data_IF_211223610585
#
_entry.id   IF_211223610585
#
_cell.length_a   1.000
_cell.length_b   1.000
_cell.length_c   1.000
_cell.angle_alpha   90.00
_cell.angle_beta   90.00
_cell.angle_gamma   90.00
#
_symmetry.space_group_name_H-M   'P 1'
#
loop_
_entity.id
_entity.type
_entity.pdbx_description
1 polymer ?
#
# COMPACT_ATOMS: atom_id res chain seq x y z
N UNK A 1 -29.07 30.83 -2.85
CA UNK A 1 -28.93 30.55 -1.54
C UNK A 1 -29.43 29.04 -1.28
N UNK A 2 -29.52 27.68 -1.65
CA UNK A 2 -30.61 26.65 -0.93
C UNK A 2 -29.66 26.02 0.62
N UNK A 3 -30.48 26.81 1.55
CA UNK A 3 -29.83 26.82 3.18
C UNK A 3 -29.51 25.69 3.58
N UNK A 4 -27.95 26.06 3.95
CA UNK A 4 -27.35 24.42 4.69
C UNK A 4 -28.05 23.90 5.64
N UNK A 5 -28.81 24.29 6.13
CA UNK A 5 -29.89 23.47 7.20
C UNK A 5 -30.84 22.62 6.84
N UNK A 6 -31.07 22.56 5.48
CA UNK A 6 -31.52 21.49 4.83
C UNK A 6 -30.38 20.15 4.24
N UNK A 7 -29.36 19.82 4.29
CA UNK A 7 -27.86 19.20 3.71
C UNK A 7 -28.43 17.99 5.01
N UNK A 8 -28.10 18.24 5.75
CA UNK A 8 -27.82 16.96 6.83
C UNK A 8 -29.18 16.36 6.93
N UNK A 9 -30.09 16.61 7.03
CA UNK A 9 -31.54 15.99 7.33
C UNK A 9 -32.01 15.25 5.69
N UNK A 10 -31.41 16.00 4.45
CA UNK A 10 -31.26 15.36 3.41
C UNK A 10 -30.48 13.62 3.54
N UNK A 11 -29.06 14.31 4.08
CA UNK A 11 -28.37 13.15 3.56
C UNK A 11 -29.00 11.89 4.60
N UNK A 12 -29.04 11.98 5.48
CA UNK A 12 -29.92 11.09 6.33
C UNK A 12 -30.95 10.63 6.11
N UNK A 13 -31.75 11.17 5.31
CA UNK A 13 -32.53 10.76 4.81
C UNK A 13 -32.10 9.48 3.93
N UNK A 14 -31.55 9.76 2.80
CA UNK A 14 -30.69 9.20 1.22
C UNK A 14 -30.17 8.15 2.40
N UNK A 15 -29.55 8.17 3.23
CA UNK A 15 -28.71 7.18 3.61
C UNK A 15 -29.52 5.90 4.30
N UNK A 16 -30.51 6.66 5.18
CA UNK A 16 -31.59 5.59 5.55
C UNK A 16 -32.15 5.02 4.49
N UNK A 17 -32.77 5.30 3.73
CA UNK A 17 -33.26 4.77 2.53
C UNK A 17 -32.28 3.59 1.74
N UNK A 18 -31.36 4.19 1.48
CA UNK A 18 -30.35 3.11 0.76
C UNK A 18 -30.25 2.14 2.08
N UNK A 19 -30.16 1.90 3.45
CA UNK A 19 -30.07 0.76 4.03
C UNK A 19 -31.19 0.06 4.67
N UNK A 20 -32.38 0.59 3.89
CA UNK A 20 -33.45 0.37 4.05
C UNK A 20 -33.79 -1.01 2.51
N UNK A 21 -33.34 -0.31 1.69
CA UNK A 21 -32.82 -1.02 0.09
C UNK A 21 -32.22 -2.32 0.08
N UNK A 22 -30.92 -1.95 1.20
CA UNK A 22 -30.19 -3.34 1.02
C UNK A 22 -30.78 -4.35 2.14
N UNK A 23 -31.29 -3.97 3.37
CA UNK A 23 -31.99 -4.82 4.38
C UNK A 23 -32.88 -5.61 3.35
N UNK A 24 -33.90 -5.25 2.91
CA UNK A 24 -34.82 -5.76 1.78
C UNK A 24 -33.99 -7.12 0.76
N UNK A 25 -33.34 -6.10 0.06
CA UNK A 25 -32.37 -7.03 -1.00
C UNK A 25 -32.13 -7.97 -0.37
N UNK A 26 -31.88 -7.95 1.43
CA UNK A 26 -30.95 -9.20 1.69
C UNK A 26 -31.83 -9.99 2.83
N UNK A 27 -33.30 -9.83 2.61
CA UNK A 27 -34.21 -10.32 3.80
C UNK A 27 -33.80 -10.27 5.26
N UNK A 28 -33.35 -8.97 5.32
CA UNK A 28 -32.93 -8.70 6.66
C UNK A 28 -34.47 -7.75 7.42
N UNK A 29 -35.25 -7.78 8.20
CA UNK A 29 -35.71 -6.92 9.16
C UNK A 29 -35.26 -5.41 9.89
N UNK A 30 -35.39 -4.90 9.22
CA UNK A 30 -35.10 -3.64 9.27
C UNK A 30 -35.86 -2.14 9.69
N UNK A 31 -36.37 -1.97 10.46
CA UNK A 31 -37.29 -1.26 11.08
C UNK A 31 -36.45 0.29 11.64
N UNK A 32 -37.10 1.08 11.20
CA UNK A 32 -36.63 2.49 11.04
C UNK A 32 -37.11 3.99 11.38
N UNK A 33 -36.81 4.30 12.11
CA UNK A 33 -37.36 5.14 13.26
C UNK A 33 -37.53 6.96 12.74
N UNK A 34 -38.51 7.12 12.90
CA UNK A 34 -38.03 8.98 12.39
C UNK A 34 -37.24 9.77 13.24
N UNK A 35 -36.39 10.60 12.52
CA UNK A 35 -35.15 11.63 13.21
C UNK A 35 -35.96 12.43 13.95
N UNK A 36 -35.92 12.68 15.36
CA UNK A 36 -36.02 13.82 16.43
C UNK A 36 -35.92 14.63 16.81
N UNK A 37 -34.42 14.64 15.49
CA UNK A 37 -33.40 15.87 15.99
C UNK A 37 -33.91 17.32 15.37
N UNK A 38 -34.14 17.73 16.41
CA UNK A 38 -34.75 19.60 16.00
C UNK A 38 -33.64 20.12 15.92
N UNK A 39 -32.92 21.21 15.05
CA UNK A 39 -32.27 21.72 14.40
C UNK A 39 -31.16 21.41 13.76
N UNK A 40 -29.96 21.99 13.16
CA UNK A 40 -28.84 21.99 12.14
C UNK A 40 -28.30 20.58 12.17
N UNK A 41 -28.04 19.80 11.57
CA UNK A 41 -27.23 18.57 11.55
C UNK A 41 -26.34 18.03 11.55
N UNK A 42 -25.33 17.99 11.97
CA UNK A 42 -23.62 17.84 11.18
C UNK A 42 -23.66 17.01 10.37
N UNK A 43 -24.40 15.62 10.36
CA UNK A 43 -24.16 14.58 9.38
C UNK A 43 -23.81 13.42 10.27
N UNK A 44 -24.62 12.66 10.41
CA UNK A 44 -24.25 11.36 11.30
C UNK A 44 -24.60 11.39 12.84
N UNK A 45 -25.41 10.82 13.31
CA UNK A 45 -26.03 10.41 14.71
C UNK A 45 -25.79 9.59 15.34
N UNK A 46 -25.65 8.94 16.81
CA UNK A 46 -25.20 7.57 17.07
C UNK A 46 -26.65 6.53 16.81
N UNK A 47 -27.36 7.05 16.77
CA UNK A 47 -28.76 6.57 16.21
C UNK A 47 -28.78 5.61 14.62
N UNK A 48 -27.85 6.88 13.49
CA UNK A 48 -27.02 6.10 12.49
C UNK A 48 -26.57 5.34 12.75
N UNK A 49 -25.15 5.39 13.17
CA UNK A 49 -24.09 4.72 13.82
C UNK A 49 -24.76 3.10 13.97
N UNK A 50 -25.58 3.18 14.82
CA UNK A 50 -26.34 2.03 15.44
C UNK A 50 -27.54 1.28 14.49
N UNK A 51 -27.58 1.98 13.41
CA UNK A 51 -28.47 1.25 12.16
C UNK A 51 -27.33 0.82 11.43
N UNK A 52 -25.94 1.47 10.89
CA UNK A 52 -25.30 0.96 10.16
C UNK A 52 -24.76 -0.33 11.08
N UNK A 53 -24.32 -0.33 11.89
CA UNK A 53 -23.86 -1.35 12.66
C UNK A 53 -24.59 -2.91 12.49
N UNK A 54 -26.22 -2.68 12.84
CA UNK A 54 -27.07 -3.48 12.81
C UNK A 54 -27.03 -4.04 11.76
N UNK A 55 -26.97 -3.65 10.36
CA UNK A 55 -27.21 -3.81 8.82
C UNK A 55 -25.84 -4.49 8.43
N UNK A 56 -24.63 -3.88 8.81
CA UNK A 56 -23.49 -5.04 8.50
C UNK A 56 -23.23 -6.32 9.50
N UNK A 57 -23.38 -6.41 10.60
CA UNK A 57 -23.80 -7.68 11.19
C UNK A 57 -24.40 -8.63 11.37
N UNK A 58 -25.61 -8.31 9.91
CA UNK A 58 -27.21 -9.65 9.65
C UNK A 58 -26.42 -9.44 8.44
N UNK A 59 -25.47 -8.90 7.64
CA UNK A 59 -25.31 -9.24 6.27
C UNK A 59 -23.75 -10.13 6.85
N UNK A 60 -22.98 -10.14 7.43
CA UNK A 60 -21.98 -10.74 7.54
C UNK A 60 -22.13 -11.62 8.59
N UNK A 61 -23.40 -12.17 9.12
CA UNK A 61 -24.09 -13.51 9.49
C UNK A 61 -24.50 -14.80 8.30
N UNK A 62 -24.89 -13.77 7.21
CA UNK A 62 -25.46 -13.95 5.75
C UNK A 62 -24.23 -14.56 5.38
N UNK A 63 -23.20 -13.67 5.16
CA UNK A 63 -22.23 -14.19 4.51
C UNK A 63 -21.28 -15.38 4.94
N UNK A 64 -21.28 -15.43 6.08
CA UNK A 64 -20.34 -16.53 7.13
C UNK A 64 -21.47 -17.77 6.71
N UNK A 65 -22.58 -17.88 6.72
CA UNK A 65 -23.83 -19.22 6.64
C UNK A 65 -23.60 -19.48 5.16
N UNK A 66 -22.95 -18.69 4.33
CA UNK A 66 -22.47 -18.69 2.57
C UNK A 66 -23.74 -18.37 1.92
N UNK A 67 -24.55 -17.58 2.36
CA UNK A 67 -25.62 -17.13 1.96
C UNK A 67 -25.27 -15.64 0.87
N UNK A 68 -25.31 -15.81 -0.17
CA UNK A 68 -25.36 -14.55 -0.90
C UNK A 68 -25.72 -13.21 -0.56
N UNK A 69 -24.38 -12.15 -0.47
CA UNK A 69 -25.12 -10.88 -0.47
C UNK A 69 -25.53 -10.37 -1.19
N UNK A 70 -26.63 -9.63 -1.60
CA UNK A 70 -27.45 -8.90 -2.58
C UNK A 70 -27.37 -7.07 -2.30
N UNK A 71 -26.21 -6.75 -2.68
CA UNK A 71 -26.00 -5.69 -2.78
C UNK A 71 -26.76 -4.64 -4.01
N UNK A 72 -27.40 -3.65 -3.92
CA UNK A 72 -28.25 -3.41 -5.02
C UNK A 72 -27.41 -2.86 -5.98
N UNK A 73 -27.39 -3.57 -7.25
CA UNK A 73 -26.88 -3.13 -8.50
C UNK A 73 -25.45 -4.14 -8.52
N UNK A 74 -25.14 -5.06 -7.99
CA UNK A 74 -24.05 -6.12 -8.33
C UNK A 74 -23.83 -7.40 -7.61
N UNK A 75 -24.57 -8.24 -8.25
CA UNK A 75 -24.37 -9.78 -7.79
C UNK A 75 -22.56 -9.96 -7.41
N UNK A 76 -22.23 -9.54 -6.34
CA UNK A 76 -20.93 -10.44 -5.94
C UNK A 76 -20.82 -11.47 -4.62
N UNK A 77 -20.50 -12.65 -5.25
CA UNK A 77 -19.33 -13.35 -4.43
C UNK A 77 -18.31 -12.57 -3.99
N UNK A 78 -18.49 -12.20 -2.36
CA UNK A 78 -17.54 -12.09 -1.31
C UNK A 78 -16.17 -11.72 -1.82
N UNK A 79 -15.79 -10.30 -1.41
CA UNK A 79 -14.68 -9.28 -1.20
C UNK A 79 -15.08 -8.59 0.27
N UNK A 80 -13.53 -9.02 0.99
CA UNK A 80 -13.34 -8.84 2.51
C UNK A 80 -13.62 -7.54 3.09
N UNK A 81 -13.69 -8.28 4.70
CA UNK A 81 -14.13 -7.25 5.52
C UNK A 81 -12.73 -6.37 5.85
N UNK A 82 -12.64 -5.02 6.38
CA UNK A 82 -11.85 -4.26 7.19
C UNK A 82 -12.54 -3.81 8.02
N UNK A 83 -12.13 -3.44 9.44
CA UNK A 83 -12.47 -2.56 10.57
C UNK A 83 -12.13 -1.63 10.50
N UNK A 84 -12.63 -0.53 10.99
CA UNK A 84 -11.69 0.69 11.35
C UNK A 84 -11.93 1.38 12.85
N UNK A 85 -10.28 2.40 12.78
CA UNK A 85 -10.24 3.25 14.10
C UNK A 85 -8.91 3.24 14.99
N UNK A 86 -8.34 4.49 14.90
CA UNK A 86 -9.03 6.14 15.24
C UNK A 86 -8.11 6.70 15.24
N UNK A 87 -8.28 7.93 15.24
CA UNK A 87 -7.63 9.58 15.70
C UNK A 87 -6.32 9.99 15.16
N UNK A 88 -6.28 11.13 14.18
CA UNK A 88 -5.98 12.12 14.29
C UNK A 88 -4.29 12.84 13.99
N UNK A 89 -3.88 12.88 12.51
CA UNK A 89 -3.06 14.05 12.90
C UNK A 89 -3.41 14.60 11.49
N UNK A 90 -3.85 16.36 11.51
CA UNK A 90 -3.98 16.77 10.67
C UNK A 90 -2.76 16.57 9.57
N UNK A 91 -3.14 15.92 8.36
CA UNK A 91 -2.19 15.51 7.22
C UNK A 91 -3.90 15.48 6.17
N UNK A 92 -3.59 16.52 5.10
CA UNK A 92 -4.39 16.19 4.05
C UNK A 92 -3.63 15.15 3.12
N UNK A 93 -4.86 14.24 3.25
CA UNK A 93 -4.76 13.02 3.50
C UNK A 93 -5.94 12.45 2.25
N UNK A 94 -5.87 12.51 0.73
CA UNK A 94 -6.28 12.18 -0.15
C UNK A 94 -7.40 11.28 -0.07
N UNK A 95 -8.55 11.38 -0.12
CA UNK A 95 -9.72 10.84 -0.04
C UNK A 95 -9.48 9.14 -1.11
N UNK A 96 -9.11 8.20 -0.69
CA UNK A 96 -9.08 6.67 -1.05
C UNK A 96 -10.19 6.83 -2.33
N UNK A 97 -9.86 7.32 -3.43
CA UNK A 97 -10.86 6.45 -4.57
C UNK A 97 -11.35 5.16 -5.13
N UNK A 98 -12.27 5.05 -3.93
CA UNK A 98 -12.72 3.57 -5.10
C UNK A 98 -13.00 3.87 -6.47
N UNK A 99 -12.48 3.33 -7.59
CA UNK A 99 -13.50 3.22 -8.43
C UNK A 99 -14.21 2.15 -8.93
N UNK A 100 -15.56 3.05 -8.91
CA UNK A 100 -16.31 1.82 -9.96
C UNK A 100 -16.60 3.07 -11.52
N UNK A 101 -16.49 1.77 -12.47
CA UNK A 101 -16.60 1.99 -13.73
C UNK A 101 -17.78 2.39 -14.05
N UNK A 102 -18.69 3.29 -14.42
CA UNK A 102 -19.24 3.59 -15.17
C UNK A 102 -19.87 3.07 -16.43
N UNK A 103 -20.73 2.27 -17.34
CA UNK A 103 -20.26 2.36 -18.85
C UNK A 103 -20.36 3.13 -19.15
N UNK A 104 -20.79 4.30 -19.36
CA UNK A 104 -20.97 5.18 -20.02
C UNK A 104 -20.23 6.88 -20.58
N UNK A 105 -18.87 6.69 -19.83
CA UNK A 105 -18.13 7.49 -20.73
C UNK A 105 -17.01 6.67 -21.97
N UNK A 106 -17.47 7.05 -22.83
CA UNK A 106 -16.80 6.19 -23.90
C UNK A 106 -15.75 7.34 -24.52
N UNK A 107 -14.48 7.66 -23.50
CA UNK A 107 -13.75 8.25 -24.36
C UNK A 107 -13.19 7.30 -25.01
N UNK A 108 -12.70 7.16 -26.23
CA UNK A 108 -12.06 6.45 -27.00
C UNK A 108 -10.98 5.11 -26.41
N UNK A 109 -10.95 3.89 -26.62
CA UNK A 109 -10.24 2.89 -25.73
C UNK A 109 -8.78 2.98 -27.08
N UNK A 110 -8.65 3.84 -27.74
CA UNK A 110 -7.53 3.53 -28.55
C UNK A 110 -5.90 3.74 -28.34
N UNK A 111 -6.26 4.79 -26.99
CA UNK A 111 -4.47 5.20 -26.43
C UNK A 111 -4.53 4.51 -25.59
N UNK A 112 -4.83 3.65 -24.67
CA UNK A 112 -4.53 2.83 -23.49
C UNK A 112 -3.97 1.86 -23.91
N UNK A 113 -2.75 1.10 -24.62
CA UNK A 113 -1.86 0.62 -24.64
C UNK A 113 -1.06 0.98 -23.45
N UNK A 114 -1.16 1.20 -22.45
CA UNK A 114 0.00 1.49 -21.64
C UNK A 114 -0.45 0.69 -20.22
N UNK A 115 -0.06 -0.44 -20.36
CA UNK A 115 0.61 -1.11 -18.43
C UNK A 115 1.09 -0.02 -18.19
N UNK A 116 0.42 0.59 -17.45
CA UNK A 116 1.10 1.26 -15.86
C UNK A 116 2.71 0.60 -15.33
N UNK A 117 3.67 1.13 -15.96
CA UNK A 117 4.49 0.65 -16.21
C UNK A 117 5.44 -0.01 -14.57
N UNK A 118 5.49 -1.23 -14.55
CA UNK A 118 5.44 -1.97 -13.50
C UNK A 118 7.28 -1.51 -13.15
N UNK A 119 7.77 -1.24 -12.97
CA UNK A 119 9.08 -1.08 -11.79
C UNK A 119 9.22 -1.84 -10.58
N UNK A 120 9.14 -2.87 -10.48
CA UNK A 120 9.63 -4.39 -9.71
C UNK A 120 11.05 -4.69 -10.22
N UNK A 121 11.16 -6.18 -9.99
CA UNK A 121 12.23 -7.13 -10.75
C UNK A 121 11.32 -7.41 -11.79
N UNK A 122 11.67 -7.88 -13.03
CA UNK A 122 11.23 -8.78 -14.16
C UNK A 122 10.78 -9.97 -13.38
N UNK A 123 11.42 -10.63 -12.28
CA UNK A 123 10.98 -11.72 -11.05
C UNK A 123 11.15 -11.30 -10.26
N UNK A 124 10.35 -11.59 -9.11
CA UNK A 124 10.72 -11.43 -7.61
C UNK A 124 10.78 -13.05 -7.41
N UNK A 125 11.69 -12.96 -6.04
CA UNK A 125 12.15 -14.47 -5.59
C UNK A 125 11.27 -15.02 -5.27
N UNK A 126 10.88 -16.37 -5.47
CA UNK A 126 9.90 -17.08 -5.48
C UNK A 126 10.59 -18.51 -4.28
N UNK A 127 10.14 -18.67 -3.22
CA UNK A 127 9.70 -19.92 -2.49
C UNK A 127 9.50 -21.02 -3.54
N UNK A 128 10.23 -22.28 -2.92
CA UNK A 128 10.06 -23.35 -3.38
C UNK A 128 8.40 -24.03 -3.31
N UNK A 129 7.32 -24.04 -4.51
CA UNK A 129 6.02 -24.42 -4.38
C UNK A 129 5.07 -23.06 -4.40
N UNK A 130 5.86 -21.74 -3.95
CA UNK A 130 5.10 -20.85 -4.15
C UNK A 130 4.80 -20.12 -2.68
N UNK A 131 4.20 -19.12 -2.52
CA UNK A 131 4.15 -18.43 -1.12
C UNK A 131 2.72 -19.29 -0.43
N UNK A 132 2.01 -19.98 -1.13
CA UNK A 132 1.24 -21.28 -0.36
C UNK A 132 2.14 -21.90 0.39
N UNK A 133 3.36 -22.71 -0.14
CA UNK A 133 3.89 -23.36 0.47
C UNK A 133 4.67 -22.76 1.19
N UNK A 134 5.26 -21.54 1.66
CA UNK A 134 5.91 -20.61 2.30
C UNK A 134 5.15 -20.68 3.47
N UNK A 135 3.71 -20.23 3.56
CA UNK A 135 2.94 -20.46 4.79
C UNK A 135 3.10 -22.08 5.22
N UNK A 136 2.81 -22.69 4.30
CA UNK A 136 2.83 -24.12 5.09
C UNK A 136 3.83 -24.45 5.58
N UNK A 137 4.64 -24.14 5.44
CA UNK A 137 6.90 -24.39 6.06
C UNK A 137 6.77 -23.53 7.25
N UNK A 138 6.02 -22.78 7.63
CA UNK A 138 6.44 -21.81 8.79
C UNK A 138 5.29 -22.14 9.67
N UNK A 139 3.99 -22.78 9.31
CA UNK A 139 3.56 -23.60 9.96
C UNK A 139 3.87 -24.62 10.58
N UNK A 140 4.32 -25.77 9.74
CA UNK A 140 4.98 -26.96 10.45
C UNK A 140 6.55 -26.87 11.31
N UNK A 141 6.75 -25.85 10.58
CA UNK A 141 8.49 -25.45 11.49
C UNK A 141 8.66 -24.74 12.66
N UNK A 142 7.53 -23.90 12.27
CA UNK A 142 7.09 -22.73 14.15
C UNK A 142 6.70 -24.06 15.16
N UNK A 143 7.27 -23.64 16.30
CA UNK A 143 6.75 -24.19 17.28
C UNK A 143 5.87 -23.70 18.28
N UNK A 144 4.65 -23.41 17.37
CA UNK A 144 3.50 -22.92 18.51
C UNK A 144 3.24 -22.94 19.71
N UNK A 145 3.04 -23.91 20.28
CA UNK A 145 2.60 -24.24 21.44
C UNK A 145 3.47 -24.14 22.41
N UNK A 146 5.01 -23.61 22.58
CA UNK A 146 5.83 -22.95 23.09
C UNK A 146 5.63 -21.52 23.66
N UNK A 147 5.14 -20.70 22.27
CA UNK A 147 5.34 -19.28 22.04
C UNK A 147 3.96 -18.98 22.61
N UNK A 148 2.41 -19.37 22.22
CA UNK A 148 1.44 -18.90 21.85
C UNK A 148 0.70 -18.32 22.91
N UNK A 149 0.92 -18.90 24.41
CA UNK A 149 0.68 -17.98 25.56
C UNK A 149 1.34 -16.88 25.75
N UNK A 150 2.51 -16.63 25.13
CA UNK A 150 3.36 -15.26 25.27
C UNK A 150 3.24 -14.41 24.35
N UNK A 151 2.78 -14.83 22.55
CA UNK A 151 2.85 -14.11 22.17
C UNK A 151 1.62 -13.69 21.30
N UNK A 152 0.40 -14.19 21.86
CA UNK A 152 -1.40 -14.06 22.01
C UNK A 152 -1.52 -12.93 21.60
N UNK A 153 -2.12 -12.18 20.69
CA UNK A 153 -2.34 -11.03 20.00
C UNK A 153 -1.12 -10.24 19.79
N UNK A 154 0.10 -10.48 19.54
CA UNK A 154 1.39 -9.89 19.22
C UNK A 154 1.68 -9.89 17.97
N UNK A 155 2.03 -9.07 17.28
CA UNK A 155 2.81 -8.97 16.28
C UNK A 155 4.34 -8.63 15.69
N UNK A 156 5.20 -9.46 15.08
CA UNK A 156 6.40 -9.40 15.29
C UNK A 156 7.00 -9.17 13.79
N UNK A 157 7.95 -8.48 13.46
CA UNK A 157 8.29 -7.93 12.28
C UNK A 157 9.87 -8.51 11.76
N UNK A 158 9.82 -8.63 11.22
CA UNK A 158 11.59 -9.91 10.44
C UNK A 158 11.86 -9.59 9.34
N UNK A 159 12.80 -8.87 9.07
CA UNK A 159 13.26 -8.34 7.81
C UNK A 159 14.68 -9.39 7.18
N UNK A 160 14.15 -10.03 6.17
CA UNK A 160 16.02 -10.65 6.01
C UNK A 160 15.64 -10.46 4.40
N UNK A 161 16.86 -10.76 3.84
CA UNK A 161 17.53 -10.81 2.50
C UNK A 161 17.51 -12.36 2.02
N UNK A 162 16.82 -12.30 0.38
CA UNK A 162 17.03 -13.57 -0.34
C UNK A 162 18.38 -12.66 -1.13
N UNK A 163 19.22 -13.21 -1.10
CA UNK A 163 20.32 -13.21 -1.77
C UNK A 163 20.47 -13.75 -3.51
N UNK A 164 21.47 -13.76 -4.20
CA UNK A 164 21.77 -14.06 -5.23
C UNK A 164 21.69 -15.36 -5.97
N UNK A 165 22.03 -16.68 -4.71
CA UNK A 165 21.76 -17.83 -5.26
C UNK A 165 20.26 -17.84 -4.02
N UNK A 166 19.95 -17.19 -3.77
CA UNK A 166 17.96 -17.67 -3.34
C UNK A 166 18.19 -17.92 -1.35
N UNK A 167 19.96 -17.91 -1.21
CA UNK A 167 19.34 -18.39 0.23
C UNK A 167 18.97 -16.90 1.41
N UNK A 168 18.67 -17.66 2.26
CA UNK A 168 18.19 -16.29 3.36
C UNK A 168 19.00 -16.00 4.15
N UNK A 169 19.60 -14.80 4.29
CA UNK A 169 20.07 -13.79 4.89
C UNK A 169 20.11 -12.72 5.38
N UNK A 170 21.03 -12.38 6.23
CA UNK A 170 20.52 -11.21 7.55
C UNK A 170 19.16 -11.25 8.25
N UNK A 171 18.59 -12.25 8.67
CA UNK A 171 17.05 -12.30 9.79
C UNK A 171 17.49 -11.28 10.63
N UNK A 172 16.78 -10.42 10.61
CA UNK A 172 16.07 -9.24 11.90
C UNK A 172 15.53 -9.07 12.68
N UNK A 173 14.91 -9.09 13.58
CA UNK A 173 13.66 -8.47 14.32
C UNK A 173 14.01 -6.72 13.87
N UNK A 174 12.86 -6.62 13.39
CA UNK A 174 12.69 -5.28 13.48
C UNK A 174 11.76 -4.38 14.24
N UNK A 175 10.78 -5.29 14.95
CA UNK A 175 10.08 -4.72 16.18
C UNK A 175 10.02 -5.76 17.22
N UNK A 176 10.81 -5.48 18.29
CA UNK A 176 11.00 -6.23 19.41
C UNK A 176 9.66 -7.00 20.09
N UNK A 177 10.14 -8.15 20.60
CA UNK A 177 8.65 -9.16 21.35
C UNK A 177 9.32 -9.75 22.19
N UNK A 178 8.99 -10.53 23.00
CA UNK A 178 9.60 -11.78 24.04
C UNK A 178 10.72 -12.24 23.24
N UNK A 179 11.66 -12.08 24.04
CA UNK A 179 12.81 -13.34 23.75
C UNK A 179 13.28 -14.06 23.21
N UNK A 180 11.83 -15.25 24.23
CA UNK A 180 11.63 -16.89 23.42
C UNK A 180 10.83 -17.06 21.78
N UNK A 181 10.04 -15.71 21.57
CA UNK A 181 9.21 -15.85 20.26
C UNK A 181 10.52 -15.23 19.51
N UNK A 182 11.23 -14.30 19.80
CA UNK A 182 12.54 -14.29 18.45
C UNK A 182 13.53 -15.02 18.45
N UNK A 183 13.36 -16.00 19.31
CA UNK A 183 14.86 -17.46 19.23
C UNK A 183 14.02 -17.89 18.23
N UNK A 184 13.10 -18.41 18.42
CA UNK A 184 11.83 -19.09 17.56
C UNK A 184 12.00 -18.90 15.94
N UNK A 185 11.14 -17.41 16.05
CA UNK A 185 11.17 -16.95 14.87
C UNK A 185 12.99 -17.03 13.67
N UNK A 186 13.69 -16.61 14.49
CA UNK A 186 15.21 -16.83 14.29
C UNK A 186 15.91 -17.99 13.81
N UNK A 187 15.15 -19.31 14.66
CA UNK A 187 15.59 -20.33 14.67
C UNK A 187 14.41 -20.80 13.36
N UNK A 188 13.19 -20.62 13.36
CA UNK A 188 12.88 -20.99 11.83
C UNK A 188 13.10 -20.24 10.77
N UNK A 189 13.92 -19.09 10.61
CA UNK A 189 14.20 -18.37 9.32
C UNK A 189 15.87 -18.95 9.02
N UNK A 190 16.39 -19.50 9.48
CA UNK A 190 17.69 -20.51 9.18
C UNK A 190 17.44 -22.01 9.09
N UNK A 191 15.96 -22.29 8.87
CA UNK A 191 15.98 -23.87 8.30
C UNK A 191 14.85 -23.23 6.89
N UNK A 192 14.84 -22.18 6.47
CA UNK A 192 14.03 -21.85 5.24
C UNK A 192 15.44 -22.54 3.97
N UNK A 193 13.94 -23.15 2.77
CA UNK A 193 15.13 -23.74 1.73
C UNK A 193 15.50 -22.46 0.86
N UNK A 194 16.77 -22.71 0.01
CA UNK A 194 16.74 -21.79 -0.88
C UNK A 194 15.62 -21.39 -1.73
N UNK A 195 15.40 -20.13 -1.71
CA UNK A 195 14.56 -19.51 -3.04
C UNK A 195 14.33 -19.38 -4.77
N UNK A 196 13.62 -19.75 -5.11
CA UNK A 196 14.16 -19.16 -6.87
C UNK A 196 14.79 -17.39 -6.37
N UNK A 197 16.25 -17.22 -7.06
CA UNK A 197 16.49 -16.02 -6.78
C UNK A 197 15.63 -15.32 -7.59
N UNK A 198 15.62 -13.76 -7.54
CA UNK A 198 14.88 -12.58 -8.11
C UNK A 198 15.72 -12.01 -9.25
N UNK A 199 15.08 -12.25 -10.39
CA UNK A 199 15.85 -11.91 -11.56
C UNK A 199 15.33 -10.49 -12.28
N UNK A 200 16.05 -9.56 -12.68
CA UNK A 200 16.09 -8.35 -13.32
C UNK A 200 17.21 -7.98 -14.36
N UNK A 201 16.75 -7.80 -15.43
CA UNK A 201 17.65 -7.98 -16.98
C UNK A 201 18.81 -8.95 -17.18
N UNK A 202 17.85 -10.23 -16.71
CA UNK A 202 19.25 -11.26 -16.51
C UNK A 202 19.72 -11.47 -15.92
N UNK A 203 19.96 -10.51 -14.63
CA UNK A 203 20.76 -10.47 -13.73
C UNK A 203 20.07 -11.08 -12.72
N UNK A 204 21.04 -12.10 -11.32
CA UNK A 204 19.98 -12.11 -10.18
C UNK A 204 20.25 -10.84 -9.52
N UNK A 205 19.19 -10.68 -8.72
CA UNK A 205 19.38 -9.23 -7.58
C UNK A 205 18.83 -9.73 -5.70
N UNK A 206 19.64 -9.20 -5.13
CA UNK A 206 19.29 -9.63 -3.84
C UNK A 206 17.24 -8.80 -3.74
N UNK A 207 16.76 -9.39 -2.78
CA UNK A 207 15.69 -8.59 -2.56
C UNK A 207 15.46 -8.51 -0.69
N UNK A 208 15.06 -7.54 -0.57
CA UNK A 208 14.46 -7.74 0.96
C UNK A 208 13.35 -7.81 1.49
N UNK A 209 12.86 -8.29 2.17
CA UNK A 209 11.93 -8.73 2.93
C UNK A 209 11.81 -8.04 4.04
N UNK A 210 9.90 -7.85 4.63
CA UNK A 210 9.41 -8.26 5.69
C UNK A 210 8.19 -8.69 5.75
N UNK A 211 8.34 -9.64 6.94
CA UNK A 211 7.37 -10.64 6.92
C UNK A 211 6.77 -10.60 8.53
N UNK A 212 5.58 -9.86 8.53
CA UNK A 212 4.79 -9.35 9.99
C UNK A 212 4.36 -11.10 10.10
N UNK A 213 4.60 -11.33 11.29
CA UNK A 213 4.19 -12.66 12.41
C UNK A 213 3.19 -11.86 12.79
N UNK A 214 1.77 -12.20 13.06
CA UNK A 214 0.63 -12.28 13.91
C UNK A 214 0.56 -13.61 14.17
N UNK A 215 0.45 -13.78 15.94
CA UNK A 215 0.09 -14.97 16.55
C UNK A 215 -1.24 -14.67 17.08
N UNK A 216 -2.45 -15.33 17.08
CA UNK A 216 -4.13 -14.96 17.74
C UNK A 216 -4.20 -16.58 18.11
N UNK A 217 -4.50 -16.56 19.01
CA UNK A 217 -4.93 -18.18 19.77
C UNK A 217 -6.38 -19.13 19.11
N UNK A 218 -6.67 -17.99 18.63
CA UNK A 218 -8.53 -18.26 17.93
C UNK A 218 -7.93 -19.02 15.99
N UNK A 219 -7.00 -18.44 15.91
CA UNK A 219 -7.00 -19.05 14.40
C UNK A 219 -6.01 -18.97 14.39
N UNK A 220 -4.69 -19.40 14.70
CA UNK A 220 -3.16 -19.37 14.49
C UNK A 220 -2.29 -18.53 14.18
N UNK A 221 -1.51 -18.57 13.72
CA UNK A 221 -0.37 -17.24 12.64
C UNK A 221 -0.73 -17.20 11.27
N UNK A 222 -0.80 -14.95 11.49
CA UNK A 222 -1.56 -14.92 10.15
C UNK A 222 -0.01 -13.76 9.65
N UNK A 223 0.03 -14.11 8.61
CA UNK A 223 1.19 -14.02 7.47
C UNK A 223 1.06 -12.61 6.88
N UNK A 224 1.63 -11.84 6.99
CA UNK A 224 1.57 -10.84 5.73
C UNK A 224 3.74 -10.62 5.36
N UNK A 225 3.59 -10.84 3.92
CA UNK A 225 4.96 -10.40 3.22
C UNK A 225 4.64 -9.37 2.44
N UNK A 226 5.78 -8.45 2.46
CA UNK A 226 5.74 -7.28 1.95
C UNK A 226 7.54 -7.78 1.17
N UNK A 227 7.64 -7.06 0.07
CA UNK A 227 9.50 -6.67 0.08
C UNK A 227 9.54 -5.22 0.15
N UNK A 228 10.52 -4.94 0.65
CA UNK A 228 10.93 -3.37 0.95
C UNK A 228 11.85 -2.58 -0.19
N UNK A 229 12.93 -3.88 -0.41
CA UNK A 229 13.82 -3.06 -1.22
C UNK A 229 14.55 -4.12 -2.07
N UNK A 230 14.77 -3.47 -3.26
CA UNK A 230 15.87 -4.76 -4.44
C UNK A 230 16.99 -4.29 -4.31
N UNK A 231 18.21 -4.83 -3.90
CA UNK A 231 19.55 -4.32 -4.27
C UNK A 231 20.32 -4.72 -4.73
N UNK A 232 20.79 -3.86 -5.79
CA UNK A 232 21.67 -3.88 -7.02
C UNK A 232 23.02 -3.76 -6.74
N UNK A 233 23.68 -5.16 -7.44
CA UNK A 233 25.20 -5.28 -7.39
C UNK A 233 25.69 -3.80 -8.06
N UNK A 234 26.93 -3.77 -7.10
CA UNK A 234 27.15 -2.53 -7.36
C UNK A 234 27.09 -0.76 -7.17
N UNK A 235 25.71 -0.76 -6.58
CA UNK A 235 24.82 0.47 -6.42
C UNK A 235 25.06 0.59 -4.68
N UNK A 236 25.75 1.87 -4.90
CA UNK A 236 25.90 2.44 -3.46
C UNK A 236 25.06 3.07 -2.51
N UNK A 237 24.40 2.86 -1.38
CA UNK A 237 23.44 4.38 -0.95
C UNK A 237 24.20 5.64 -0.39
N UNK A 238 25.48 5.44 0.09
CA UNK A 238 26.35 6.28 0.46
C UNK A 238 27.51 6.46 -0.03
N UNK A 239 28.29 7.42 -0.67
CA UNK A 239 29.55 7.29 -1.27
C UNK A 239 30.28 8.72 -0.90
N UNK A 240 31.68 9.11 -0.43
CA UNK A 240 32.23 10.49 -0.39
C UNK A 240 31.83 11.67 -1.52
N UNK A 241 31.13 11.43 -2.29
CA UNK A 241 30.85 12.48 -3.24
C UNK A 241 29.54 12.03 -3.42
N UNK A 242 28.46 12.73 -3.35
CA UNK A 242 27.11 11.79 -3.36
C UNK A 242 26.78 12.83 -4.99
N UNK A 243 25.81 12.07 -5.63
CA UNK A 243 25.32 12.62 -6.90
C UNK A 243 24.76 14.06 -6.82
N UNK A 244 24.76 14.55 -8.05
CA UNK A 244 24.54 16.19 -7.95
C UNK A 244 23.27 16.20 -9.24
N UNK A 245 21.85 16.85 -8.83
CA UNK A 245 21.43 17.41 -10.25
C UNK A 245 22.48 18.41 -11.21
N UNK A 246 22.83 18.84 -12.51
CA UNK A 246 23.29 20.11 -13.26
C UNK A 246 22.49 21.55 -12.01
N UNK A 247 23.28 22.02 -11.94
CA UNK A 247 23.37 23.62 -11.00
C UNK A 247 22.96 23.39 -10.26
N UNK A 248 22.50 22.51 -9.24
CA UNK A 248 22.51 21.88 -7.49
C UNK A 248 21.11 21.28 -6.81
N UNK A 249 21.26 22.03 -6.55
CA UNK A 249 19.45 21.06 -5.46
C UNK A 249 18.59 21.87 -5.63
N UNK A 250 18.55 23.49 -5.89
CA UNK A 250 18.17 24.63 -6.52
C UNK A 250 17.07 24.64 -7.37
N UNK A 251 18.23 23.88 -8.39
CA UNK A 251 17.68 24.20 -10.26
C UNK A 251 16.92 23.07 -10.25
N UNK A 252 17.48 21.72 -9.60
CA UNK A 252 16.87 20.71 -9.21
C UNK A 252 14.64 21.05 -8.92
N UNK A 253 14.62 21.69 -7.78
CA UNK A 253 13.43 22.42 -7.56
C UNK A 253 12.86 23.00 -8.26
N UNK A 254 13.39 23.73 -8.93
CA UNK A 254 12.62 24.43 -10.53
C UNK A 254 12.37 23.71 -11.08
N UNK A 255 13.17 22.78 -11.14
CA UNK A 255 12.90 21.60 -12.78
C UNK A 255 11.44 21.42 -12.33
N UNK A 256 11.17 20.30 -10.88
CA UNK A 256 10.38 19.74 -10.77
C UNK A 256 9.18 21.01 -10.38
N UNK A 257 9.27 21.78 -9.98
CA UNK A 257 8.12 22.75 -9.96
C UNK A 257 7.49 23.39 -11.29
N UNK A 258 8.52 23.47 -12.44
CA UNK A 258 8.37 23.79 -13.98
C UNK A 258 7.57 22.80 -14.90
N UNK A 259 8.12 20.89 -15.02
CA UNK A 259 7.65 20.36 -15.03
C UNK A 259 6.36 19.19 -14.32
N UNK A 260 6.42 19.48 -13.72
CA UNK A 260 4.82 18.82 -12.94
C UNK A 260 3.73 19.52 -13.41
N UNK A 261 2.94 18.27 -14.36
CA UNK A 261 1.33 18.78 -14.38
C UNK A 261 0.27 18.33 -13.83
N UNK A 262 -0.16 18.90 -13.38
CA UNK A 262 -1.64 18.38 -12.56
C UNK A 262 -2.49 17.73 -13.59
N UNK A 263 -2.31 16.20 -13.32
CA UNK A 263 -3.79 15.24 -14.23
C UNK A 263 -4.92 15.92 -14.28
N UNK A 264 -5.99 16.55 -15.20
CA UNK A 264 -6.94 17.07 -14.83
C UNK A 264 -7.97 16.14 -14.81
N UNK A 265 -8.28 15.49 -13.07
CA UNK A 265 -8.60 14.57 -12.68
C UNK A 265 -9.95 15.86 -11.45
N UNK A 266 -11.20 15.32 -12.28
CA UNK A 266 -12.14 16.41 -11.71
C UNK A 266 -12.34 16.90 -10.69
N UNK A 267 -12.52 18.36 -10.58
CA UNK A 267 -12.70 19.48 -9.80
C UNK A 267 -13.34 19.14 -9.16
N UNK A 268 -13.09 18.57 -7.58
CA UNK A 268 -13.79 18.10 -6.32
C UNK A 268 -12.72 18.38 -5.67
N UNK A 269 -12.27 16.99 -5.35
CA UNK A 269 -10.80 16.59 -4.51
C UNK A 269 -9.12 16.69 -4.85
N UNK A 270 -8.63 17.93 -5.32
CA UNK A 270 -7.23 17.97 -5.20
C UNK A 270 -6.04 17.14 -4.17
N UNK A 271 -5.72 15.62 -4.54
CA UNK A 271 -4.70 15.27 -3.95
C UNK A 271 -3.25 16.34 -3.42
N UNK A 272 -3.34 16.14 -2.51
CA UNK A 272 -2.10 16.94 -1.92
C UNK A 272 -1.37 16.13 -1.42
N UNK A 273 0.24 16.18 -1.32
CA UNK A 273 1.14 15.75 -0.40
C UNK A 273 2.34 16.04 -1.28
N UNK A 274 3.18 14.36 -0.49
CA UNK A 274 4.76 14.06 -0.98
C UNK A 274 4.46 12.97 -1.36
N UNK A 275 5.07 12.84 -2.68
CA UNK A 275 5.47 11.47 -3.42
C UNK A 275 6.37 11.13 -3.15
N UNK A 276 7.30 10.75 -2.67
CA UNK A 276 8.67 10.05 -2.73
C UNK A 276 8.88 9.08 -3.87
N UNK A 277 9.80 9.61 -4.93
CA UNK A 277 10.43 8.75 -5.63
C UNK A 277 12.01 8.27 -5.32
N UNK A 278 12.48 6.67 -5.56
CA UNK A 278 13.32 6.39 -5.44
C UNK A 278 14.40 5.85 -6.59
N UNK A 279 15.18 6.67 -7.06
CA UNK A 279 15.91 5.87 -8.20
C UNK A 279 17.23 5.58 -8.15
N UNK A 280 17.94 4.72 -9.22
CA UNK A 280 19.33 5.08 -9.28
C UNK A 280 20.13 6.07 -10.60
N UNK A 281 21.16 6.36 -9.94
CA UNK A 281 22.03 7.43 -10.65
C UNK A 281 23.45 7.01 -11.24
N UNK A 282 23.66 6.13 -12.80
CA UNK A 282 24.05 5.20 -13.06
C UNK A 282 25.41 6.16 -13.14
N UNK A 283 26.63 5.37 -13.21
CA UNK A 283 28.28 6.18 -13.56
C UNK A 283 28.44 6.70 -14.49
N UNK A 284 27.22 6.76 -15.60
CA UNK A 284 27.38 8.44 -16.33
C UNK A 284 26.33 9.22 -16.26
N UNK A 285 25.57 9.35 -14.67
CA UNK A 285 24.60 10.21 -14.32
C UNK A 285 23.55 10.20 -14.87
N UNK A 286 23.46 8.80 -16.17
CA UNK A 286 21.50 8.59 -15.91
C UNK A 286 20.87 8.52 -14.79
N UNK A 287 19.25 8.66 -15.05
CA UNK A 287 18.78 7.85 -13.94
C UNK A 287 18.14 6.67 -14.44
N UNK A 288 18.17 5.68 -13.49
CA UNK A 288 17.44 4.24 -14.10
C UNK A 288 16.71 3.87 -12.84
N UNK A 289 15.81 2.79 -13.54
CA UNK A 289 14.83 2.24 -12.40
C UNK A 289 14.32 2.43 -11.61
N UNK A 290 13.93 4.11 -11.76
CA UNK A 290 12.70 4.80 -10.72
C UNK A 290 11.18 4.19 -10.51
N UNK A 291 11.22 3.96 -9.41
CA UNK A 291 10.33 3.89 -8.44
C UNK A 291 9.52 4.64 -7.44
N UNK A 292 8.42 4.19 -6.92
CA UNK A 292 7.56 4.91 -6.37
C UNK A 292 7.43 3.93 -4.52
N UNK A 293 8.40 4.78 -3.78
CA UNK A 293 8.71 4.65 -2.77
C UNK A 293 7.45 4.53 -1.59
N UNK A 294 7.20 5.60 -2.14
CA UNK A 294 6.02 6.23 -0.86
C UNK A 294 4.77 6.92 -2.08
N UNK A 295 3.57 6.38 -2.48
CA UNK A 295 3.09 7.14 -3.44
C UNK A 295 1.72 7.87 -2.06
N UNK A 296 1.39 8.60 -2.87
CA UNK A 296 0.01 9.35 -2.62
C UNK A 296 -1.42 8.53 -3.48
N UNK A 297 -0.93 9.16 -4.55
CA UNK A 297 -2.60 8.99 -5.77
C UNK A 297 -1.73 8.41 -6.85
N UNK A 298 -2.33 7.02 -7.88
CA UNK A 298 -1.77 6.52 -9.26
C UNK A 298 -1.57 7.49 -9.85
N UNK A 299 -2.40 8.41 -9.91
CA UNK A 299 -2.07 9.61 -11.30
C UNK A 299 -0.89 10.45 -10.41
N UNK A 300 -0.94 11.04 -9.58
CA UNK A 300 -0.03 11.67 -9.01
C UNK A 300 1.58 10.80 -8.84
N UNK A 301 1.61 9.76 -8.63
CA UNK A 301 2.23 9.09 -8.37
C UNK A 301 3.25 8.83 -10.28
N UNK A 302 2.09 8.32 -11.06
CA UNK A 302 2.28 8.57 -12.63
C UNK A 302 3.01 9.51 -12.84
N UNK A 303 2.18 10.71 -12.84
CA UNK A 303 3.19 12.33 -13.16
C UNK A 303 4.47 12.37 -12.07
N UNK A 304 4.96 11.96 -10.78
CA UNK A 304 5.94 12.19 -10.25
C UNK A 304 7.45 11.36 -11.46
N UNK A 305 6.64 9.83 -11.44
CA UNK A 305 7.47 9.13 -12.25
C UNK A 305 7.77 10.11 -13.45
N UNK A 306 7.00 10.34 -14.31
CA UNK A 306 7.20 10.99 -15.49
C UNK A 306 7.97 12.36 -15.41
N UNK A 307 8.08 12.85 -13.93
CA UNK A 307 9.00 13.91 -14.16
C UNK A 307 10.81 13.55 -14.08
N UNK A 308 10.53 12.57 -13.30
CA UNK A 308 12.11 12.33 -13.25
C UNK A 308 12.26 11.31 -13.68
N UNK A 309 11.80 10.50 -14.80
CA UNK A 309 12.35 10.21 -16.16
C UNK A 309 12.84 11.31 -17.02
N UNK A 310 12.02 12.62 -16.83
CA UNK A 310 12.21 13.45 -17.87
C UNK A 310 13.60 14.37 -17.76
N UNK A 311 14.49 13.93 -16.38
CA UNK A 311 15.66 14.62 -15.68
C UNK A 311 16.80 15.03 -16.74
N UNK A 312 17.55 16.00 -16.96
CA UNK A 312 19.19 15.86 -17.83
C UNK A 312 19.93 14.69 -16.75
N UNK A 313 21.10 14.70 -17.73
CA UNK A 313 22.45 13.57 -17.04
C UNK A 313 22.20 14.74 -15.48
N UNK A 314 22.63 13.72 -14.42
CA UNK A 314 23.40 13.78 -13.32
C UNK A 314 24.71 14.03 -13.54
N UNK A 315 25.68 14.85 -12.00
CA UNK A 315 26.89 14.29 -11.74
C UNK A 315 26.75 13.16 -11.21
N UNK A 316 27.52 12.08 -11.41
CA UNK A 316 27.21 10.50 -10.75
C UNK A 316 28.23 10.99 -9.75
N UNK A 317 27.70 9.69 -8.53
CA UNK A 317 28.69 9.58 -7.45
C UNK A 317 30.15 9.13 -7.61
N UNK A 318 30.98 9.37 -6.92
CA UNK A 318 32.01 8.98 -6.34
C UNK A 318 32.88 8.60 -4.94
N UNK A 319 33.73 7.28 -5.57
CA UNK A 319 34.42 6.77 -3.94
C UNK A 319 35.33 7.71 -3.72
N UNK A 320 36.41 7.66 -2.81
CA UNK A 320 37.25 8.20 -2.23
C UNK A 320 38.53 8.89 -3.47
N UNK A 321 38.75 7.31 -4.47
CA UNK A 321 39.69 7.44 -5.43
C UNK A 321 39.20 8.07 -6.75
N UNK A 322 38.21 8.76 -6.57
CA UNK A 322 37.45 9.41 -7.20
C UNK A 322 36.89 8.32 -8.95
N UNK A 323 36.28 7.21 -8.16
CA UNK A 323 35.90 6.09 -9.30
C UNK A 323 34.38 6.43 -8.84
N UNK A 324 33.44 6.73 -10.32
CA UNK A 324 32.36 6.59 -10.71
C UNK A 324 31.81 5.71 -10.41
N UNK A 325 30.85 5.81 -9.68
CA UNK A 325 30.02 4.52 -9.11
C UNK A 325 28.19 5.15 -9.26
N UNK A 326 27.31 3.35 -9.40
CA UNK A 326 25.98 3.84 -8.79
C UNK A 326 25.47 3.83 -7.69
N UNK A 327 24.11 5.07 -7.56
CA UNK A 327 24.09 5.51 -6.01
C UNK A 327 22.62 5.48 -6.22
N UNK A 328 22.04 5.20 -5.60
CA UNK A 328 20.60 5.35 -4.89
C UNK A 328 20.46 6.54 -4.76
N UNK A 329 18.92 6.95 -5.31
CA UNK A 329 19.07 8.84 -5.12
C UNK A 329 17.39 8.74 -4.72
N UNK A 330 17.03 10.11 -3.45
CA UNK A 330 15.90 9.95 -3.49
C UNK A 330 15.14 11.03 -3.52
N UNK A 331 14.27 11.54 -4.24
CA UNK A 331 13.68 12.89 -4.27
C UNK A 331 12.18 13.00 -4.11
N UNK A 332 11.91 13.78 -2.89
CA UNK A 332 10.03 14.06 -2.98
C UNK A 332 9.71 15.30 -3.73
N UNK A 333 8.72 14.55 -4.74
CA UNK A 333 8.36 15.40 -5.69
C UNK A 333 6.97 16.02 -4.77
N UNK A 334 6.72 17.14 -4.54
CA UNK A 334 5.74 18.20 -4.21
C UNK A 334 4.14 18.47 -4.75
N UNK A 335 3.18 18.01 -4.55
CA UNK A 335 2.33 18.13 -4.88
C UNK A 335 1.61 19.12 -3.97
N UNK A 336 1.11 20.61 -4.78
CA UNK A 336 0.38 21.68 -4.04
C UNK A 336 -0.66 21.64 -4.80
N UNK A 337 -2.16 21.95 -4.03
CA UNK A 337 -2.76 22.85 -4.62
C UNK A 337 -2.85 24.60 -5.43
N UNK A 338 -2.53 24.22 -6.86
CA UNK A 338 -2.52 25.92 -7.33
C UNK A 338 -3.08 26.64 -7.12
#
# INVERSE_FOLDING_TARGET
MINAMARGKQTCKILKEIRRQIAEANDIEFITSECQYQGDCLGTCPKCEAEVRYLEQQLERKRRVGKAITLFGLSTGILTIIPPTSLNAETLQCPKMNWTITADSLIQEKDMKGEAPFYGPEKLPEFPGGIAKFIEFLKENLRYSEIDSIANNTYTDVQFTIDHDGQVINPKITRKTHPKVEAEILRVMSLIPRWTPGMLANETVQVTYNLMLSFSAMYGPELRITYTRINYPNVYEEVPVMPQFPEGQQALMQFLAKKIQYPTIAQGDMCMGRVIIQFIIDKEGNIIKPRVARGIDPYLDKEALRVINQMPKWKPGELEDGTKVAVYFTVPVMFRAQ
#
